data_IF_791249471036
#
_entry.id   IF_791249471036
#
_cell.length_a   1.000
_cell.length_b   1.000
_cell.length_c   1.000
_cell.angle_alpha   90.00
_cell.angle_beta   90.00
_cell.angle_gamma   90.00
#
_symmetry.space_group_name_H-M   'P 1'
#
loop_
_entity.id
_entity.type
_entity.pdbx_description
1 polymer ?
#
# COMPACT_ATOMS: atom_id res chain seq x y z
N UNK A 1 0.89 62.85 22.81
CA UNK A 1 -0.13 61.94 22.81
C UNK A 1 0.78 60.57 21.77
N UNK A 2 1.76 59.34 22.39
CA UNK A 2 2.26 58.53 21.51
C UNK A 2 1.58 57.83 20.75
N UNK A 3 1.47 58.16 19.33
CA UNK A 3 1.09 57.18 18.20
C UNK A 3 2.21 55.77 18.40
N UNK A 4 1.13 54.87 18.59
CA UNK A 4 2.04 53.83 18.52
C UNK A 4 2.49 53.07 16.70
N UNK A 5 3.54 53.46 16.66
CA UNK A 5 4.18 52.99 14.67
C UNK A 5 4.41 51.31 14.67
N UNK A 6 3.25 50.62 15.14
CA UNK A 6 3.63 49.05 14.81
C UNK A 6 4.23 48.89 13.39
N UNK A 7 5.68 48.77 13.50
CA UNK A 7 6.29 48.71 12.15
C UNK A 7 5.89 47.19 11.29
N UNK A 8 4.83 47.82 10.26
CA UNK A 8 4.49 46.76 9.14
C UNK A 8 5.63 45.65 9.22
N UNK A 9 6.84 45.41 9.06
CA UNK A 9 7.47 44.37 8.84
C UNK A 9 7.01 43.35 10.11
N UNK A 10 6.55 43.16 10.53
CA UNK A 10 6.77 42.31 12.27
C UNK A 10 4.71 41.40 11.57
N UNK A 11 4.26 41.81 10.50
CA UNK A 11 3.07 41.42 10.48
C UNK A 11 3.11 40.53 8.96
N UNK A 12 3.76 41.15 8.18
CA UNK A 12 4.12 40.59 6.79
C UNK A 12 5.14 39.35 7.11
N UNK A 13 6.15 39.31 7.98
CA UNK A 13 6.88 38.18 7.84
C UNK A 13 6.18 36.54 8.76
N UNK A 14 5.31 37.04 9.61
CA UNK A 14 4.21 35.90 10.11
C UNK A 14 3.19 35.23 8.69
N UNK A 15 3.15 35.91 7.81
CA UNK A 15 1.94 35.84 6.93
C UNK A 15 2.52 35.01 5.90
N UNK A 16 3.78 35.51 5.50
CA UNK A 16 4.67 34.77 4.15
C UNK A 16 5.00 33.69 4.68
N UNK A 17 5.78 33.43 5.63
CA UNK A 17 5.49 31.83 6.58
C UNK A 17 4.45 31.14 6.72
N UNK A 18 3.52 31.55 7.15
CA UNK A 18 2.14 31.03 7.16
C UNK A 18 1.52 30.50 5.91
N UNK A 19 1.49 30.95 4.57
CA UNK A 19 1.24 30.76 3.10
C UNK A 19 2.94 29.91 3.12
N UNK A 20 3.40 30.08 3.00
CA UNK A 20 4.55 28.78 2.77
C UNK A 20 4.56 27.95 3.11
N UNK A 21 4.22 27.66 4.21
CA UNK A 21 4.18 26.39 4.90
C UNK A 21 2.41 26.06 4.64
N UNK A 22 1.66 26.40 4.34
CA UNK A 22 0.23 25.80 3.60
C UNK A 22 0.52 25.28 2.35
N UNK A 23 1.31 25.67 1.73
CA UNK A 23 1.47 25.69 0.34
C UNK A 23 2.30 24.41 0.18
N UNK A 24 3.22 24.02 1.15
CA UNK A 24 4.27 22.88 1.19
C UNK A 24 3.32 21.37 1.61
N UNK A 25 2.20 22.07 2.99
CA UNK A 25 1.81 20.77 3.50
C UNK A 25 0.66 20.03 2.36
N UNK A 26 0.19 21.28 1.81
CA UNK A 26 -0.74 20.32 0.94
C UNK A 26 -0.25 19.29 -0.34
N UNK A 27 0.97 19.48 -0.79
CA UNK A 27 1.64 18.35 -1.60
C UNK A 27 2.07 17.30 -0.80
N UNK A 28 2.37 17.70 0.13
CA UNK A 28 2.71 16.40 1.50
C UNK A 28 2.19 15.97 1.48
N UNK A 29 0.82 16.21 1.94
CA UNK A 29 0.15 15.70 1.89
C UNK A 29 -1.07 14.37 1.25
N UNK A 30 -0.85 15.45 -0.03
CA UNK A 30 -1.59 14.58 -1.32
C UNK A 30 -0.35 13.11 -1.59
N UNK A 31 0.99 13.19 -1.57
CA UNK A 31 2.18 12.46 -1.65
C UNK A 31 1.64 11.37 -0.49
N UNK A 32 1.45 11.96 0.59
CA UNK A 32 1.44 10.70 1.67
C UNK A 32 0.26 9.69 1.65
N UNK A 33 -1.00 10.11 1.08
CA UNK A 33 -2.13 10.18 1.01
C UNK A 33 -1.84 8.46 -0.37
N UNK A 34 -1.32 9.30 -1.48
CA UNK A 34 -0.95 8.57 -2.73
C UNK A 34 0.01 7.36 -2.37
N UNK A 35 1.15 7.38 -1.50
CA UNK A 35 1.91 6.04 -0.85
C UNK A 35 1.40 5.17 0.19
N UNK A 36 0.06 5.87 1.08
CA UNK A 36 -0.54 4.63 1.65
C UNK A 36 -1.43 4.01 0.76
N UNK A 37 -1.82 4.77 -0.12
CA UNK A 37 -3.32 4.19 -0.82
C UNK A 37 -2.41 3.11 -1.76
N UNK A 38 -1.43 3.17 -2.20
CA UNK A 38 -0.26 2.73 -3.35
C UNK A 38 0.27 0.84 -2.35
N UNK A 39 0.78 1.46 -1.08
CA UNK A 39 0.60 0.38 -0.06
C UNK A 39 -0.50 -0.49 -0.07
N UNK A 40 -1.95 -0.20 0.18
CA UNK A 40 -2.87 -0.96 0.66
C UNK A 40 -3.49 -1.53 -0.80
N UNK A 41 -3.19 -1.50 -1.85
CA UNK A 41 -2.87 -1.91 -3.46
C UNK A 41 -2.23 -3.07 -3.51
N UNK A 42 -1.07 -2.91 -2.93
CA UNK A 42 0.26 -3.34 -3.26
C UNK A 42 0.44 -4.93 -1.66
N UNK A 43 -0.88 -4.82 -1.42
CA UNK A 43 -0.38 -5.61 0.37
C UNK A 43 -1.16 -6.73 -0.50
N UNK A 44 -0.28 -8.01 0.21
CA UNK A 44 -0.34 -9.48 0.10
C UNK A 44 -1.52 -10.21 0.40
N UNK A 45 -2.34 -10.84 -0.47
CA UNK A 45 -3.31 -11.50 -0.02
C UNK A 45 -3.26 -12.79 -0.11
N UNK A 46 -3.01 -13.98 0.80
CA UNK A 46 -2.83 -15.43 0.53
C UNK A 46 -4.54 -15.83 0.45
N UNK A 47 -5.00 -16.57 -0.32
CA UNK A 47 -6.15 -17.38 0.09
C UNK A 47 -5.49 -19.40 0.06
N UNK A 48 -6.19 -19.78 0.88
CA UNK A 48 -5.95 -21.40 1.28
C UNK A 48 -6.83 -22.02 -0.22
N UNK A 49 -5.70 -23.02 -0.76
CA UNK A 49 -6.59 -23.47 -2.14
C UNK A 49 -6.87 -25.13 -1.60
N UNK A 50 -7.88 -25.41 -2.33
CA UNK A 50 -8.55 -26.87 -1.70
C UNK A 50 -8.14 -27.82 -2.19
N UNK A 51 -7.99 -29.09 -1.83
CA UNK A 51 -7.26 -30.47 -2.28
C UNK A 51 -7.71 -30.64 -3.80
N UNK A 52 -9.05 -30.24 -4.30
CA UNK A 52 -9.59 -30.52 -5.28
C UNK A 52 -8.94 -29.58 -6.31
N UNK A 53 -8.84 -28.52 -6.01
CA UNK A 53 -8.19 -27.54 -6.90
C UNK A 53 -6.87 -27.49 -7.21
N UNK A 54 -6.19 -28.35 -6.32
CA UNK A 54 -4.70 -28.41 -6.33
C UNK A 54 -4.24 -29.39 -7.21
N UNK A 55 -5.65 -30.84 -7.38
CA UNK A 55 -5.31 -31.75 -8.58
C UNK A 55 -5.80 -31.06 -9.67
N UNK A 56 -6.11 -29.83 -10.45
CA UNK A 56 -6.78 -29.27 -11.16
C UNK A 56 -5.72 -28.74 -12.31
N UNK A 57 -4.20 -28.44 -11.38
CA UNK A 57 -3.12 -27.42 -11.95
C UNK A 57 -2.62 -28.63 -12.60
N UNK A 58 -2.34 -28.25 -14.05
CA UNK A 58 -1.31 -29.20 -15.17
C UNK A 58 -0.01 -28.25 -15.64
N UNK A 59 1.34 -28.16 -15.63
CA UNK A 59 2.16 -28.82 -14.25
C UNK A 59 1.87 -28.48 -12.97
N UNK A 60 1.81 -29.63 -12.26
CA UNK A 60 2.04 -29.55 -10.55
C UNK A 60 2.40 -28.34 -10.18
N UNK A 61 1.67 -27.83 -8.98
CA UNK A 61 1.46 -26.27 -8.42
C UNK A 61 3.75 -26.61 -7.59
N UNK A 62 3.78 -27.52 -7.15
CA UNK A 62 5.23 -27.44 -6.91
C UNK A 62 6.30 -27.34 -8.07
N UNK A 63 6.22 -27.39 -8.87
CA UNK A 63 6.58 -26.97 -9.90
C UNK A 63 6.41 -25.55 -10.74
N UNK A 64 5.34 -25.25 -10.33
CA UNK A 64 5.07 -23.67 -11.14
C UNK A 64 6.07 -22.77 -10.16
N UNK A 65 6.76 -21.89 -11.49
CA UNK A 65 7.19 -20.80 -10.75
C UNK A 65 6.79 -19.21 -10.75
N UNK A 66 5.61 -19.48 -10.83
CA UNK A 66 4.12 -18.51 -10.93
C UNK A 66 5.10 -17.05 -9.81
N UNK A 67 4.82 -15.88 -10.60
CA UNK A 67 4.88 -15.07 -9.32
C UNK A 67 4.23 -13.85 -9.68
N UNK A 68 3.40 -12.68 -8.51
CA UNK A 68 2.92 -12.24 -8.69
C UNK A 68 3.41 -10.57 -8.14
N UNK A 69 4.32 -9.72 -9.18
CA UNK A 69 4.82 -8.51 -9.18
C UNK A 69 6.51 -9.11 -8.43
N UNK A 70 7.08 -9.08 -7.36
CA UNK A 70 8.22 -9.64 -6.39
C UNK A 70 7.83 -10.86 -5.64
N UNK A 71 6.88 -11.34 -5.84
CA UNK A 71 6.31 -12.64 -4.56
C UNK A 71 5.91 -13.72 -5.33
N UNK A 72 6.04 -14.79 -5.07
CA UNK A 72 5.60 -16.27 -5.46
C UNK A 72 3.81 -16.39 -5.01
N UNK A 73 3.30 -16.44 -6.24
CA UNK A 73 1.92 -17.22 -6.45
C UNK A 73 1.51 -17.89 -5.42
N UNK A 74 2.14 -19.41 -5.34
CA UNK A 74 1.84 -20.26 -4.99
C UNK A 74 2.68 -20.14 -3.43
N UNK A 75 2.46 -20.77 -1.95
CA UNK A 75 3.75 -20.54 -1.17
C UNK A 75 2.58 -21.81 -0.30
N UNK A 76 3.78 -22.45 0.33
CA UNK A 76 3.16 -23.77 1.32
C UNK A 76 3.25 -22.95 2.41
N UNK A 77 2.05 -22.92 3.32
CA UNK A 77 2.23 -22.62 4.67
C UNK A 77 1.37 -23.44 5.69
N UNK A 78 1.62 -23.22 6.73
CA UNK A 78 0.93 -24.08 7.90
C UNK A 78 -0.23 -23.25 8.09
N UNK A 79 -0.88 -24.17 7.79
CA UNK A 79 -2.78 -23.69 8.03
C UNK A 79 -3.03 -23.92 9.91
N UNK A 80 -4.03 -22.52 10.10
CA UNK A 80 -4.66 -22.66 10.93
C UNK A 80 -4.69 -23.68 12.32
N UNK A 81 -5.03 -24.94 11.43
CA UNK A 81 -4.94 -26.32 12.45
C UNK A 81 -3.70 -26.94 12.35
N UNK A 82 -2.42 -26.76 12.00
CA UNK A 82 -1.44 -27.72 12.02
C UNK A 82 -1.13 -28.15 10.93
N UNK A 83 -2.46 -28.17 9.79
CA UNK A 83 -2.29 -28.77 8.47
C UNK A 83 -1.32 -27.93 7.29
N UNK A 84 -0.35 -28.35 6.69
CA UNK A 84 0.45 -27.73 6.12
C UNK A 84 -0.37 -27.55 4.71
N UNK A 85 -1.03 -26.62 4.05
CA UNK A 85 -1.29 -25.86 2.89
C UNK A 85 -1.07 -25.17 1.88
N UNK A 86 -1.18 -25.42 0.60
CA UNK A 86 -1.01 -24.51 -0.51
C UNK A 86 -1.91 -23.40 -0.25
N UNK A 87 -1.67 -21.76 -0.67
CA UNK A 87 -2.15 -20.86 -0.42
C UNK A 87 -1.64 -20.12 -2.03
N UNK A 88 -2.78 -19.73 -2.21
CA UNK A 88 -2.42 -18.53 -3.22
C UNK A 88 -2.37 -17.30 -2.72
N UNK A 89 -1.06 -16.42 -3.12
CA UNK A 89 -1.04 -15.34 -2.54
C UNK A 89 -0.89 -14.19 -3.91
N UNK A 90 -1.78 -13.07 -4.21
CA UNK A 90 -1.66 -12.28 -4.86
C UNK A 90 -1.92 -10.78 -4.34
N UNK A 91 -1.31 -10.13 -5.16
CA UNK A 91 -1.90 -8.49 -4.29
C UNK A 91 -3.30 -8.26 -4.62
N UNK A 92 -3.47 -7.13 -3.79
CA UNK A 92 -5.18 -7.07 -3.40
C UNK A 92 -5.39 -6.83 -5.03
N UNK A 93 -4.60 -5.69 -5.72
CA UNK A 93 -4.84 -5.09 -7.01
C UNK A 93 -5.29 -6.34 -8.02
N UNK A 94 -4.21 -7.79 -7.95
CA UNK A 94 -4.31 -8.29 -8.96
C UNK A 94 -5.22 -9.30 -8.59
N UNK A 95 -5.59 -9.91 -7.21
CA UNK A 95 -7.03 -10.27 -7.42
C UNK A 95 -8.29 -9.51 -7.33
N UNK A 96 -8.43 -8.25 -7.69
CA UNK A 96 -9.58 -7.80 -8.48
C UNK A 96 -9.68 -7.76 -10.10
N UNK A 97 -8.29 -7.79 -10.44
CA UNK A 97 -8.23 -7.63 -12.25
C UNK A 97 -8.23 -9.11 -12.59
N UNK A 98 -7.66 -10.24 -12.07
CA UNK A 98 -7.47 -11.36 -12.38
C UNK A 98 -7.87 -12.23 -11.40
N UNK A 99 -9.44 -13.10 -12.06
CA UNK A 99 -9.79 -13.83 -11.05
C UNK A 99 -9.79 -15.20 -11.56
#
# INVERSE_FOLDING_TARGET
>A
MAFLFIPLATVVFPLANLLKRKMLVTPGIVIACFLAFSVFLLRPVCAPIGDQSLKRFNPPIEERQDRDFTMRIFQERDGQNGDEKWHQCKTWVSRFFFF
#
